data_IF_509680121947
#
_entry.id   IF_509680121947
#
_cell.length_a   1.000
_cell.length_b   1.000
_cell.length_c   1.000
_cell.angle_alpha   90.00
_cell.angle_beta   90.00
_cell.angle_gamma   90.00
#
_symmetry.space_group_name_H-M   'P 1'
#
loop_
_entity.id
_entity.type
_entity.pdbx_description
1 polymer ?
#
# COMPACT_ATOMS: atom_id res chain seq x y z
N UNK A 1 20.23 23.95 33.74
CA UNK A 1 19.22 24.17 32.64
C UNK A 1 19.79 22.95 31.39
N UNK A 2 20.10 21.96 31.56
CA UNK A 2 20.45 21.34 30.19
C UNK A 2 19.93 19.44 30.14
N UNK A 3 19.03 19.12 31.09
CA UNK A 3 17.99 17.49 31.18
C UNK A 3 16.72 17.85 29.87
N UNK A 4 15.62 19.29 29.38
CA UNK A 4 15.08 19.15 28.69
C UNK A 4 14.98 18.94 26.97
N UNK A 5 16.32 19.33 26.57
CA UNK A 5 16.38 19.15 25.30
C UNK A 5 17.30 17.61 25.04
N UNK A 6 17.82 17.11 25.79
CA UNK A 6 18.82 15.90 26.07
C UNK A 6 17.30 14.50 25.47
N UNK A 7 16.53 15.23 26.62
CA UNK A 7 15.62 14.28 26.54
C UNK A 7 14.34 14.11 25.15
N UNK A 8 14.36 15.52 24.59
CA UNK A 8 13.12 15.69 23.83
C UNK A 8 13.87 14.99 22.57
N UNK A 9 15.80 15.06 22.41
CA UNK A 9 16.57 14.72 21.27
C UNK A 9 16.36 12.82 21.49
N UNK A 10 16.38 12.70 22.48
CA UNK A 10 16.27 10.99 22.81
C UNK A 10 15.10 10.72 22.62
N UNK A 11 13.78 10.93 23.00
CA UNK A 11 12.35 10.73 22.30
C UNK A 11 12.20 10.67 21.15
N UNK A 12 12.64 11.80 20.10
CA UNK A 12 12.40 11.89 18.47
C UNK A 12 13.13 10.62 18.20
N UNK A 13 14.24 10.27 18.90
CA UNK A 13 15.04 9.54 17.93
C UNK A 13 14.64 7.89 17.94
N UNK A 14 14.09 7.78 19.36
CA UNK A 14 13.38 6.30 19.58
C UNK A 14 11.96 6.42 18.82
N UNK A 15 11.39 7.32 18.63
CA UNK A 15 10.09 7.03 17.83
C UNK A 15 10.63 6.72 16.34
N UNK A 16 11.53 7.46 15.75
CA UNK A 16 12.22 6.76 14.45
C UNK A 16 12.35 5.71 14.07
N UNK A 17 13.34 5.61 15.38
CA UNK A 17 13.17 3.75 15.48
C UNK A 17 11.76 2.53 15.33
N UNK A 18 11.14 3.34 16.09
CA UNK A 18 9.81 2.12 16.33
C UNK A 18 9.01 2.29 15.04
N UNK A 19 8.94 3.54 14.14
CA UNK A 19 8.96 3.69 12.96
C UNK A 19 9.43 2.51 11.62
N UNK A 20 10.92 2.23 11.76
CA UNK A 20 11.38 1.23 10.71
C UNK A 20 11.33 -0.28 11.88
N UNK A 21 10.81 -0.58 12.57
CA UNK A 21 10.47 -2.28 13.19
C UNK A 21 9.48 -2.24 12.41
N UNK A 22 9.37 -3.80 12.26
CA UNK A 22 7.86 -4.40 11.81
C UNK A 22 6.79 -4.45 12.98
N UNK A 23 5.83 -4.67 12.03
CA UNK A 23 4.26 -4.74 13.42
C UNK A 23 4.54 -5.47 14.44
N UNK A 24 4.75 -6.81 14.22
CA UNK A 24 4.95 -7.78 15.20
C UNK A 24 6.49 -7.63 16.14
N UNK A 25 7.49 -6.89 16.13
CA UNK A 25 8.09 -6.30 16.86
C UNK A 25 7.52 -5.53 17.82
N UNK A 26 6.56 -4.58 17.64
CA UNK A 26 5.98 -3.20 18.41
C UNK A 26 5.11 -4.13 19.67
N UNK A 27 4.78 -5.34 19.56
CA UNK A 27 3.52 -6.22 20.32
C UNK A 27 4.38 -7.18 21.39
N UNK A 28 5.99 -6.90 21.30
CA UNK A 28 6.89 -7.97 22.37
C UNK A 28 7.47 -6.77 23.10
N UNK A 29 6.97 -5.14 23.18
CA UNK A 29 7.78 -4.27 24.25
C UNK A 29 6.10 -4.04 25.47
N UNK A 30 6.88 -4.64 26.59
CA UNK A 30 5.63 -4.54 27.16
C UNK A 30 6.04 -3.46 28.16
N UNK A 31 4.93 -2.55 28.86
CA UNK A 31 4.66 -1.57 29.19
C UNK A 31 4.54 -0.41 28.18
N UNK A 32 4.70 -0.45 26.75
CA UNK A 32 4.40 0.53 25.87
C UNK A 32 3.05 0.58 25.04
N UNK A 33 2.48 -0.18 25.02
CA UNK A 33 1.35 -0.26 24.73
C UNK A 33 0.58 0.50 24.36
N UNK A 34 -0.11 1.55 24.99
CA UNK A 34 -0.12 3.10 25.12
C UNK A 34 0.34 3.34 23.29
N UNK A 35 1.24 3.57 23.76
CA UNK A 35 2.30 4.83 22.54
C UNK A 35 1.96 3.59 20.86
N UNK A 36 1.72 2.05 20.99
CA UNK A 36 1.83 1.11 19.93
C UNK A 36 0.34 1.52 19.23
N UNK A 37 -0.58 1.76 20.74
CA UNK A 37 -2.28 2.39 20.11
C UNK A 37 -1.70 3.34 19.16
N UNK A 38 -1.47 4.27 19.65
CA UNK A 38 -1.52 6.12 18.70
C UNK A 38 -0.84 5.87 17.76
N UNK A 39 0.40 4.67 17.47
CA UNK A 39 1.28 4.85 15.95
C UNK A 39 -0.40 3.98 15.24
N UNK A 40 -0.77 2.85 15.97
CA UNK A 40 -1.62 2.12 15.11
C UNK A 40 -2.96 3.04 14.82
N UNK A 41 -3.21 3.44 15.13
CA UNK A 41 -4.54 4.90 15.20
C UNK A 41 -4.35 5.32 13.94
N UNK A 42 -3.18 6.52 14.30
CA UNK A 42 -2.41 7.08 13.05
C UNK A 42 -2.47 6.05 11.54
N UNK A 43 -2.49 4.91 11.93
CA UNK A 43 -2.00 4.13 10.46
C UNK A 43 -3.13 4.09 9.90
N UNK A 44 -4.72 3.34 10.90
CA UNK A 44 -5.74 3.17 10.63
C UNK A 44 -6.79 4.41 9.94
N UNK A 45 -6.38 5.58 10.13
CA UNK A 45 -6.88 6.90 9.74
C UNK A 45 -6.21 7.37 8.38
N UNK A 46 -5.56 6.58 7.75
CA UNK A 46 -4.87 6.65 6.39
C UNK A 46 -5.63 5.94 5.66
N UNK A 47 -6.27 4.53 6.14
CA UNK A 47 -6.29 3.55 5.36
C UNK A 47 -7.92 3.59 5.05
N UNK A 48 -8.92 4.74 5.83
CA UNK A 48 -10.58 5.14 5.63
C UNK A 48 -10.87 5.88 4.15
N UNK A 49 -9.44 6.41 3.51
CA UNK A 49 -10.05 7.08 2.24
C UNK A 49 -10.11 6.32 0.68
N UNK A 50 -9.25 4.81 0.84
CA UNK A 50 -9.45 4.38 -0.01
C UNK A 50 -10.03 3.52 -0.12
N UNK A 51 -11.23 3.84 -0.19
CA UNK A 51 -12.21 2.88 -1.10
C UNK A 51 -11.66 2.04 -2.51
N UNK A 52 -10.95 0.20 -2.38
CA UNK A 52 -10.71 0.05 -3.81
C UNK A 52 -12.47 0.27 -4.41
N UNK A 53 -11.72 0.67 -5.49
CA UNK A 53 -12.90 0.70 -6.59
C UNK A 53 -12.58 -0.26 -7.64
N UNK A 54 -13.28 -1.20 -7.78
CA UNK A 54 -12.99 -2.39 -8.82
C UNK A 54 -13.32 -2.05 -10.16
N UNK A 55 -12.26 -1.45 -10.16
CA UNK A 55 -12.08 -1.34 -12.17
C UNK A 55 -12.49 -2.68 -13.21
N UNK A 56 -12.78 -2.15 -14.21
CA UNK A 56 -13.14 -3.33 -15.23
C UNK A 56 -11.98 -2.99 -16.33
N UNK A 57 -10.87 -3.81 -16.73
CA UNK A 57 -10.22 -3.75 -17.48
C UNK A 57 -10.29 -4.35 -18.78
N UNK A 58 -10.84 -4.01 -20.40
CA UNK A 58 -11.18 -4.40 -20.89
C UNK A 58 -10.24 -4.38 -22.21
N UNK A 59 -9.36 -6.11 -22.48
CA UNK A 59 -8.46 -5.65 -23.66
C UNK A 59 -9.59 -6.17 -25.01
N UNK A 60 -9.14 -5.52 -26.16
CA UNK A 60 -9.50 -4.90 -27.57
C UNK A 60 -8.35 -5.01 -28.54
N UNK A 61 -7.03 -5.81 -28.48
CA UNK A 61 -6.43 -6.35 -28.90
C UNK A 61 -5.26 -7.16 -28.46
N UNK A 62 -5.10 -7.80 -29.78
CA UNK A 62 -4.21 -8.62 -29.29
C UNK A 62 -2.75 -8.76 -29.37
N UNK A 63 -2.72 -7.13 -29.35
CA UNK A 63 -1.12 -7.17 -29.14
C UNK A 63 -0.62 -7.31 -27.88
N UNK A 64 0.85 -7.32 -28.02
CA UNK A 64 1.45 -7.65 -26.65
C UNK A 64 2.14 -6.23 -25.68
N UNK A 65 1.55 -4.78 -26.29
CA UNK A 65 1.79 -3.80 -26.02
C UNK A 65 0.62 -2.85 -26.52
N UNK A 66 0.90 -1.45 -25.85
CA UNK A 66 0.05 -0.91 -25.91
C UNK A 66 -1.85 -0.18 -25.61
N UNK A 67 -2.28 0.54 -26.21
CA UNK A 67 -4.05 1.03 -25.26
C UNK A 67 -4.45 -0.57 -25.76
N UNK A 68 -5.32 -0.85 -24.86
CA UNK A 68 -6.34 -1.90 -25.23
C UNK A 68 -5.44 -3.52 -25.24
N UNK A 69 -4.34 -3.33 -24.97
CA UNK A 69 -3.47 -4.81 -25.32
C UNK A 69 -3.71 -5.25 -22.92
N UNK A 70 -3.29 -6.78 -23.23
CA UNK A 70 -3.71 -7.53 -22.08
C UNK A 70 -2.35 -7.25 -21.18
N UNK A 71 -1.17 -6.55 -21.86
CA UNK A 71 -0.28 -5.86 -20.72
C UNK A 71 -0.63 -4.48 -20.31
N UNK A 72 -0.86 -3.85 -21.31
CA UNK A 72 -1.53 -2.39 -20.51
C UNK A 72 -2.55 -2.98 -19.01
N UNK A 73 -3.36 -3.63 -19.53
CA UNK A 73 -4.61 -3.69 -18.80
C UNK A 73 -4.30 -5.12 -17.40
N UNK A 74 -2.94 -5.40 -17.06
CA UNK A 74 -2.55 -5.98 -16.19
C UNK A 74 -1.49 -4.55 -15.60
N UNK A 75 -0.93 -3.87 -16.09
CA UNK A 75 -0.59 -2.85 -15.42
C UNK A 75 -1.51 -1.75 -14.78
N UNK A 76 -2.70 -1.90 -15.49
CA UNK A 76 -3.41 -0.46 -15.20
C UNK A 76 -4.16 -1.23 -13.82
N UNK A 77 -4.26 -2.86 -13.61
CA UNK A 77 -5.07 -3.47 -12.70
C UNK A 77 -3.96 -3.65 -11.47
N UNK A 78 -2.47 -3.98 -11.73
CA UNK A 78 -1.41 -3.62 -10.79
C UNK A 78 -1.51 -1.97 -10.34
N UNK A 79 -2.07 -1.30 -10.80
CA UNK A 79 -1.47 0.25 -10.29
C UNK A 79 -3.06 0.76 -9.48
N UNK A 80 -3.94 -0.33 -9.61
CA UNK A 80 -5.41 0.00 -9.00
C UNK A 80 -5.46 -0.85 -7.67
N UNK A 81 -5.14 -0.46 -6.32
CA UNK A 81 -5.60 -0.88 -5.25
C UNK A 81 -6.73 -1.59 -5.06
N UNK A 82 -7.10 -2.91 -5.36
CA UNK A 82 -8.06 -3.61 -5.36
C UNK A 82 -8.43 -4.57 -5.93
N UNK A 83 -9.79 -5.16 -5.99
CA UNK A 83 -9.85 -6.64 -7.05
C UNK A 83 -10.58 -6.06 -8.13
N UNK A 84 -9.28 -6.43 -9.21
CA UNK A 84 -9.80 -5.45 -10.28
C UNK A 84 -10.29 -6.47 -11.23
N UNK A 85 -11.40 -6.49 -12.36
CA UNK A 85 -11.91 -7.59 -13.50
C UNK A 85 -11.15 -7.39 -14.61
N UNK A 86 -10.43 -8.24 -15.15
CA UNK A 86 -9.39 -7.75 -16.40
C UNK A 86 -10.67 -8.83 -17.53
N UNK A 87 -11.42 -7.86 -18.76
CA UNK A 87 -12.44 -9.27 -19.18
C UNK A 87 -11.85 -9.21 -20.52
N UNK A 88 -11.72 -10.30 -21.67
CA UNK A 88 -10.87 -10.18 -22.70
C UNK A 88 -11.97 -10.05 -24.01
N UNK A 89 -12.05 -9.57 -24.69
CA UNK A 89 -13.09 -9.36 -26.04
C UNK A 89 -12.78 -10.72 -26.38
N UNK A 90 -14.14 -11.19 -26.38
CA UNK A 90 -14.04 -12.43 -27.41
C UNK A 90 -13.23 -12.40 -29.10
N UNK A 91 -13.21 -11.36 -29.49
CA UNK A 91 -12.69 -11.24 -30.90
C UNK A 91 -10.83 -11.48 -30.72
N UNK A 92 -10.31 -11.42 -29.44
CA UNK A 92 -9.05 -11.66 -29.43
C UNK A 92 -8.68 -12.65 -28.94
N UNK A 93 -8.58 -13.60 -30.25
CA UNK A 93 -8.13 -15.27 -30.12
C UNK A 93 -6.01 -15.44 -29.58
N UNK A 94 -5.28 -14.78 -29.72
CA UNK A 94 -3.67 -15.03 -29.86
C UNK A 94 -3.70 -13.27 -29.70
N UNK A 95 -2.28 -13.78 -28.41
CA UNK A 95 -1.34 -12.45 -28.32
C UNK A 95 -0.23 -12.20 -29.25
N UNK A 96 -0.47 -11.48 -30.16
CA UNK A 96 1.17 -11.48 -30.71
C UNK A 96 1.83 -10.40 -29.89
N UNK A 97 3.28 -11.62 -30.41
CA UNK A 97 4.32 -10.75 -29.84
C UNK A 97 5.05 -9.34 -29.67
#
# INVERSE_FOLDING_TARGET
MKSKIVYKSFWFTLMALILLMSPAALDRIPGWQGAVAFARANQATLVLAYAPTASTFSVTNGNASGPGSLRQAVIDANNNPGADTIVIDPSVTTILP
#
